data_IF_141231985086
#
_entry.id   IF_141231985086
#
_cell.length_a   1.000
_cell.length_b   1.000
_cell.length_c   1.000
_cell.angle_alpha   90.00
_cell.angle_beta   90.00
_cell.angle_gamma   90.00
#
_symmetry.space_group_name_H-M   'P 1'
#
loop_
_entity.id
_entity.type
_entity.pdbx_description
1 polymer ?
#
# COMPACT_ATOMS: atom_id res chain seq x y z
N UNK A 1 14.64 -29.53 42.84
CA UNK A 1 14.44 -28.52 42.13
C UNK A 1 13.45 -27.90 43.33
N UNK A 2 14.05 -26.82 43.80
CA UNK A 2 12.99 -26.55 45.11
C UNK A 2 12.16 -25.06 44.10
N UNK A 3 10.92 -24.78 44.38
CA UNK A 3 10.42 -23.81 43.59
C UNK A 3 10.22 -22.97 44.87
N UNK A 4 11.04 -21.74 44.60
CA UNK A 4 10.95 -20.27 45.28
C UNK A 4 9.89 -19.75 44.89
N UNK A 5 9.52 -19.14 46.38
CA UNK A 5 8.28 -18.68 46.54
C UNK A 5 7.93 -17.39 46.17
N UNK A 6 7.61 -16.88 45.26
CA UNK A 6 7.39 -15.45 44.89
C UNK A 6 6.66 -14.92 45.45
N UNK A 7 6.55 -13.83 46.04
CA UNK A 7 5.67 -12.96 47.49
C UNK A 7 4.78 -12.40 46.93
N UNK A 8 3.22 -12.23 47.18
CA UNK A 8 2.41 -11.43 46.52
C UNK A 8 2.55 -9.94 46.93
N UNK A 9 3.85 -9.59 46.66
CA UNK A 9 4.37 -8.17 47.51
C UNK A 9 5.09 -8.08 46.00
N UNK A 10 6.11 -8.77 44.85
CA UNK A 10 6.75 -8.93 44.15
C UNK A 10 5.53 -8.43 42.34
N UNK A 11 4.46 -8.98 42.93
CA UNK A 11 3.41 -9.89 41.81
C UNK A 11 2.53 -8.00 41.59
N UNK A 12 2.89 -7.05 42.20
CA UNK A 12 1.99 -5.93 42.79
C UNK A 12 2.82 -4.74 41.93
N UNK A 13 4.32 -5.30 41.24
CA UNK A 13 4.81 -3.95 40.72
C UNK A 13 4.61 -4.10 39.26
N UNK A 14 2.86 -3.65 39.05
CA UNK A 14 2.65 -3.65 37.67
C UNK A 14 3.56 -2.06 37.13
N UNK A 15 4.27 -2.76 36.03
CA UNK A 15 5.26 -2.18 35.11
C UNK A 15 4.72 -0.83 34.41
N UNK A 16 4.42 0.12 35.32
CA UNK A 16 4.31 1.33 35.21
C UNK A 16 5.34 2.11 34.37
N UNK A 17 5.51 1.24 32.86
CA UNK A 17 5.83 2.42 31.83
C UNK A 17 5.77 3.36 31.63
N UNK A 18 5.39 4.47 31.98
CA UNK A 18 4.68 5.90 31.43
C UNK A 18 6.16 5.75 30.61
N UNK A 19 5.81 6.10 29.96
CA UNK A 19 6.95 6.34 28.96
C UNK A 19 6.47 6.81 27.37
N UNK A 20 5.58 7.87 27.09
CA UNK A 20 5.88 7.98 25.51
C UNK A 20 6.63 8.61 25.02
N UNK A 21 7.64 7.50 24.50
CA UNK A 21 8.22 7.64 23.60
C UNK A 21 8.30 6.78 22.44
N UNK A 22 8.80 7.28 21.05
CA UNK A 22 8.15 6.52 20.12
C UNK A 22 8.89 4.77 19.99
N UNK A 23 7.94 3.62 20.26
CA UNK A 23 8.31 2.92 19.73
C UNK A 23 9.13 2.32 18.36
N UNK A 24 9.89 1.34 18.76
CA UNK A 24 10.32 1.21 17.29
C UNK A 24 9.42 1.00 16.12
N UNK A 25 8.96 0.21 16.22
CA UNK A 25 7.85 0.50 15.14
C UNK A 25 6.87 1.77 14.77
N UNK A 26 6.94 3.00 15.44
CA UNK A 26 6.09 3.86 15.14
C UNK A 26 7.52 4.78 14.46
N UNK A 27 8.64 5.30 14.66
CA UNK A 27 9.80 5.43 14.21
C UNK A 27 10.08 4.86 12.77
N UNK A 28 9.62 3.93 12.42
CA UNK A 28 9.71 3.11 11.53
C UNK A 28 8.79 3.52 10.07
N UNK A 29 7.55 3.91 10.73
CA UNK A 29 6.33 4.60 10.09
C UNK A 29 6.25 5.80 10.08
N UNK A 30 7.17 6.62 10.74
CA UNK A 30 6.84 8.03 10.26
C UNK A 30 7.92 8.30 9.52
N UNK A 31 9.09 7.43 9.66
CA UNK A 31 10.14 7.92 8.41
C UNK A 31 9.96 7.47 7.44
N UNK A 32 9.08 5.80 7.00
CA UNK A 32 8.33 5.86 5.68
C UNK A 32 7.42 6.85 5.16
N UNK A 33 6.48 7.69 6.40
CA UNK A 33 5.67 8.67 5.54
C UNK A 33 6.25 10.08 5.19
N UNK A 34 7.00 10.44 6.10
CA UNK A 34 8.07 11.66 4.91
C UNK A 34 8.72 11.13 3.90
N UNK A 35 9.38 10.33 4.15
CA UNK A 35 10.04 9.77 2.67
C UNK A 35 9.13 9.35 1.31
N UNK A 36 7.74 8.81 2.18
CA UNK A 36 6.85 8.57 0.47
C UNK A 36 6.38 10.41 0.94
N UNK A 37 6.21 10.91 1.41
CA UNK A 37 5.61 12.03 1.03
C UNK A 37 6.70 13.35 0.71
N UNK A 38 8.21 13.28 0.70
CA UNK A 38 9.33 14.12 0.13
C UNK A 38 9.19 13.37 -1.42
N UNK A 39 9.11 11.93 -1.88
CA UNK A 39 9.77 11.19 -3.22
C UNK A 39 8.20 11.44 -3.81
N UNK A 40 6.94 12.16 -3.39
CA UNK A 40 5.38 12.35 -4.30
C UNK A 40 5.90 13.94 -4.34
N UNK A 41 6.21 14.21 -3.22
CA UNK A 41 6.57 15.63 -4.04
C UNK A 41 7.34 16.32 -4.92
N UNK A 42 8.50 15.46 -5.07
CA UNK A 42 9.51 15.28 -5.91
C UNK A 42 8.98 14.94 -7.16
N UNK A 43 8.55 14.00 -7.12
CA UNK A 43 7.90 13.26 -8.43
C UNK A 43 7.21 14.51 -9.24
N UNK A 44 6.04 14.97 -8.54
CA UNK A 44 5.13 16.04 -8.88
C UNK A 44 6.43 17.31 -9.56
N UNK A 45 7.30 17.42 -9.04
CA UNK A 45 8.08 18.72 -9.37
C UNK A 45 9.48 18.32 -10.46
N UNK A 46 9.55 16.79 -10.48
CA UNK A 46 10.19 16.49 -11.64
C UNK A 46 9.95 15.97 -13.10
N UNK A 47 8.27 15.88 -12.72
CA UNK A 47 7.70 15.11 -13.50
C UNK A 47 7.56 13.38 -13.82
N UNK A 48 8.47 12.77 -12.87
CA UNK A 48 9.17 11.67 -12.96
C UNK A 48 8.05 10.59 -11.77
N UNK A 49 7.16 9.80 -12.23
CA UNK A 49 6.20 9.24 -11.71
C UNK A 49 7.17 7.87 -10.86
N UNK A 50 8.44 7.72 -11.89
CA UNK A 50 9.25 6.34 -10.97
C UNK A 50 9.55 7.42 -9.13
N UNK A 51 9.82 8.50 -8.90
CA UNK A 51 10.14 8.90 -7.80
C UNK A 51 9.16 8.44 -6.24
N UNK A 52 7.85 8.45 -7.09
CA UNK A 52 7.00 7.89 -6.33
C UNK A 52 7.13 6.08 -5.59
N UNK A 53 7.48 5.64 -6.42
CA UNK A 53 7.47 4.27 -6.62
C UNK A 53 9.05 4.26 -5.60
N UNK A 54 9.75 4.98 -5.83
CA UNK A 54 10.84 4.54 -4.96
C UNK A 54 10.81 5.22 -3.53
N UNK A 55 9.55 6.18 -3.15
CA UNK A 55 9.54 6.70 -2.24
C UNK A 55 8.73 6.10 -1.21
N UNK A 56 7.61 4.73 -1.80
CA UNK A 56 6.77 4.20 -1.06
C UNK A 56 6.99 2.61 -1.01
N UNK A 57 8.22 2.38 -1.92
CA UNK A 57 8.68 0.90 -1.93
C UNK A 57 9.57 0.61 -0.26
N UNK A 58 9.98 1.08 0.40
CA UNK A 58 10.25 0.91 2.00
C UNK A 58 8.95 0.50 2.89
N UNK A 59 7.78 1.17 2.36
CA UNK A 59 6.74 0.98 3.41
C UNK A 59 5.71 -0.53 2.79
N UNK A 60 5.77 -0.64 1.74
CA UNK A 60 5.86 -1.86 0.82
C UNK A 60 6.27 -3.44 1.34
N UNK A 61 7.64 -2.65 1.87
CA UNK A 61 8.61 -3.83 2.03
C UNK A 61 8.61 -4.43 3.46
N UNK A 62 7.85 -3.20 4.24
CA UNK A 62 7.97 -2.88 5.72
C UNK A 62 6.57 -3.74 5.94
N UNK A 63 5.75 -3.52 5.47
CA UNK A 63 4.77 -3.78 5.26
C UNK A 63 4.53 -5.44 5.34
N UNK A 64 5.41 -6.14 4.52
CA UNK A 64 5.27 -7.49 3.74
C UNK A 64 5.99 -8.24 5.24
N UNK A 65 7.25 -7.96 5.39
CA UNK A 65 7.44 -8.31 6.49
C UNK A 65 6.84 -8.65 7.87
N UNK A 66 6.40 -7.69 8.35
CA UNK A 66 5.45 -7.45 9.53
C UNK A 66 3.88 -7.88 9.13
N UNK A 67 3.43 -8.66 8.36
CA UNK A 67 1.90 -8.93 7.96
C UNK A 67 2.00 -10.50 8.63
N UNK A 68 0.97 -11.43 9.36
CA UNK A 68 1.52 -12.33 10.22
C UNK A 68 -0.31 -13.46 9.90
N UNK A 69 -1.19 -12.93 9.15
CA UNK A 69 -2.06 -13.19 8.73
C UNK A 69 -1.52 -14.33 7.17
N UNK A 70 -2.17 -15.33 7.07
CA UNK A 70 -1.90 -15.95 5.87
C UNK A 70 -2.52 -14.95 4.04
N UNK A 71 -3.69 -14.78 4.41
CA UNK A 71 -4.27 -13.76 3.12
C UNK A 71 -3.89 -12.59 3.17
N UNK A 72 -3.90 -12.04 4.40
CA UNK A 72 -3.10 -10.77 4.62
C UNK A 72 -1.64 -10.55 4.09
N UNK A 73 -0.66 -12.02 4.11
CA UNK A 73 0.73 -12.29 4.33
C UNK A 73 0.90 -12.25 2.75
N UNK A 74 0.16 -13.41 1.75
CA UNK A 74 -0.18 -13.19 0.65
C UNK A 74 -0.35 -11.88 -0.41
N UNK A 75 -1.19 -11.32 -0.02
CA UNK A 75 -1.64 -10.09 -0.04
C UNK A 75 -0.07 -8.82 -0.04
N UNK A 76 0.02 -8.84 1.49
CA UNK A 76 1.48 -7.75 1.50
C UNK A 76 2.77 -8.02 0.21
N UNK A 77 2.97 -9.49 -0.05
CA UNK A 77 4.11 -9.97 -0.51
C UNK A 77 3.69 -9.95 -1.85
N UNK A 78 2.40 -10.36 -2.29
CA UNK A 78 2.03 -10.16 -3.66
C UNK A 78 2.06 -8.17 -4.18
N UNK A 79 1.97 -6.86 -3.27
CA UNK A 79 2.34 -5.98 -3.41
C UNK A 79 3.83 -5.68 -3.48
N UNK A 80 4.58 -6.39 -2.88
CA UNK A 80 5.96 -6.19 -3.21
C UNK A 80 5.90 -6.39 -4.95
N UNK A 81 5.66 -7.83 -5.17
CA UNK A 81 5.80 -8.13 -6.37
C UNK A 81 5.43 -6.76 -7.33
N UNK A 82 4.26 -6.71 -7.00
CA UNK A 82 3.44 -5.58 -8.34
C UNK A 82 3.87 -4.12 -8.28
N UNK A 83 4.93 -4.15 -6.60
CA UNK A 83 5.56 -2.85 -6.84
C UNK A 83 6.37 -3.14 -7.78
N UNK A 84 7.35 -4.40 -7.75
CA UNK A 84 8.57 -4.44 -8.67
C UNK A 84 7.97 -4.25 -10.32
N UNK A 85 6.72 -4.84 -10.82
CA UNK A 85 6.25 -4.95 -11.85
C UNK A 85 5.83 -3.75 -12.19
N UNK A 86 5.26 -3.10 -11.88
CA UNK A 86 5.00 -1.40 -11.50
C UNK A 86 6.37 -0.97 -12.12
N UNK A 87 7.43 -1.09 -11.76
CA UNK A 87 8.56 0.13 -11.62
C UNK A 87 9.21 -0.52 -13.50
N UNK A 88 8.97 -1.87 -13.86
CA UNK A 88 9.14 -2.74 -15.38
C UNK A 88 8.98 -1.78 -16.31
N UNK A 89 7.11 -1.91 -15.76
CA UNK A 89 5.89 -1.35 -16.29
C UNK A 89 6.24 0.24 -17.10
N UNK A 90 6.86 1.53 -15.94
CA UNK A 90 7.24 2.58 -16.24
C UNK A 90 8.19 3.00 -16.98
N UNK A 91 9.30 1.61 -17.14
CA UNK A 91 10.42 1.82 -18.00
C UNK A 91 10.36 1.38 -19.43
N UNK A 92 9.02 0.81 -19.73
CA UNK A 92 8.70 0.68 -21.12
C UNK A 92 9.19 -1.22 -21.20
N UNK A 93 9.47 -2.25 -20.46
CA UNK A 93 10.51 -2.93 -20.52
C UNK A 93 8.76 -4.21 -20.43
N UNK A 94 8.01 -3.31 -19.93
CA UNK A 94 6.87 -4.48 -19.82
C UNK A 94 5.63 -3.40 -20.80
N UNK A 95 5.38 -3.66 -22.27
CA UNK A 95 4.42 -2.62 -22.56
C UNK A 95 3.40 -4.26 -23.15
N UNK A 96 2.74 -3.77 -21.93
CA UNK A 96 1.27 -5.11 -22.66
C UNK A 96 -0.06 -4.44 -22.21
N UNK A 97 -0.57 -4.38 -23.38
CA UNK A 97 -2.22 -3.58 -23.34
C UNK A 97 -2.87 -4.79 -22.84
N UNK A 98 -3.94 -4.26 -21.45
CA UNK A 98 -4.77 -5.17 -21.22
C UNK A 98 -5.85 -5.04 -21.83
N UNK A 99 -6.52 -3.80 -22.89
CA UNK A 99 -7.71 -3.96 -23.60
C UNK A 99 -6.77 -4.59 -24.99
N UNK A 100 -5.90 -4.64 -25.50
CA UNK A 100 -5.52 -5.35 -27.14
C UNK A 100 -5.73 -7.04 -26.55
N UNK A 101 -4.94 -7.49 -25.66
CA UNK A 101 -5.04 -9.00 -24.87
C UNK A 101 -6.34 -9.44 -25.14
N UNK A 102 -7.36 -8.82 -24.43
CA UNK A 102 -8.46 -9.24 -24.04
C UNK A 102 -9.68 -8.95 -25.07
N UNK A 103 -9.00 -8.11 -26.00
CA UNK A 103 -9.90 -7.59 -27.01
C UNK A 103 -11.47 -6.78 -26.69
N UNK A 104 -10.58 -6.04 -25.82
CA UNK A 104 -12.10 -5.53 -24.65
C UNK A 104 -11.84 -3.88 -23.87
N UNK A 105 -11.80 -2.51 -24.35
CA UNK A 105 -11.46 -1.66 -23.71
C UNK A 105 -11.77 -1.34 -21.98
N UNK A 106 -12.65 -2.29 -21.73
CA UNK A 106 -12.97 -2.26 -20.44
C UNK A 106 -13.70 -3.32 -19.93
N UNK A 107 -13.65 -4.00 -18.82
CA UNK A 107 -13.76 -5.09 -18.33
C UNK A 107 -14.64 -4.82 -16.95
N UNK A 108 -15.84 -5.95 -17.17
CA UNK A 108 -16.95 -5.81 -16.50
C UNK A 108 -15.84 -6.29 -14.87
N UNK A 109 -15.72 -6.16 -13.64
CA UNK A 109 -15.24 -6.87 -12.81
C UNK A 109 -16.48 -6.44 -11.31
N UNK A 110 -17.21 -7.32 -10.84
CA UNK A 110 -17.99 -6.95 -10.02
C UNK A 110 -19.24 -5.74 -9.73
N UNK A 111 -19.76 -5.74 -10.78
CA UNK A 111 -20.44 -4.61 -10.86
C UNK A 111 -20.06 -3.05 -11.59
N UNK A 112 -18.31 -3.20 -12.26
CA UNK A 112 -17.80 -1.88 -12.12
C UNK A 112 -17.20 -1.98 -13.77
N UNK A 113 -16.99 -1.22 -14.34
CA UNK A 113 -16.58 -0.96 -15.70
C UNK A 113 -15.15 -0.67 -15.28
N UNK A 114 -13.93 -1.36 -15.95
CA UNK A 114 -12.75 -1.06 -14.85
C UNK A 114 -12.14 -1.05 -16.61
N UNK A 115 -11.73 0.48 -16.97
CA UNK A 115 -10.59 0.62 -18.38
C UNK A 115 -9.46 -0.33 -18.61
N UNK A 116 -9.44 -1.27 -19.19
CA UNK A 116 -8.23 -2.01 -19.57
C UNK A 116 -7.12 -1.11 -20.23
N UNK A 117 -6.16 -0.91 -19.24
CA UNK A 117 -5.53 0.18 -20.07
C UNK A 117 -4.10 -0.51 -20.39
N UNK A 118 -2.86 0.48 -20.12
CA UNK A 118 -1.56 -0.11 -20.15
C UNK A 118 -1.54 -0.86 -18.68
N UNK A 119 -0.83 -1.43 -18.80
CA UNK A 119 0.12 -2.32 -17.17
C UNK A 119 0.26 -1.09 -16.57
N UNK A 120 1.13 -0.04 -16.74
CA UNK A 120 1.58 1.13 -16.23
C UNK A 120 0.08 1.55 -15.48
N UNK A 121 -0.97 1.67 -15.83
CA UNK A 121 -2.18 2.21 -15.15
C UNK A 121 -2.64 1.07 -13.99
N UNK A 122 -3.14 -0.32 -14.66
CA UNK A 122 -3.48 -1.53 -13.91
C UNK A 122 -2.60 -1.69 -12.62
N UNK A 123 -1.44 -2.28 -12.79
CA UNK A 123 -0.95 -2.37 -11.77
C UNK A 123 -1.22 -1.03 -10.49
N UNK A 124 -0.89 -0.17 -10.40
CA UNK A 124 -1.29 0.78 -9.17
C UNK A 124 -2.68 0.77 -8.51
N UNK A 125 -3.43 0.60 -9.91
CA UNK A 125 -4.80 0.18 -9.43
C UNK A 125 -4.98 -0.91 -8.44
N UNK A 126 -4.43 -2.17 -8.92
CA UNK A 126 -4.62 -3.35 -8.36
C UNK A 126 -4.05 -2.95 -6.94
N UNK A 127 -2.65 -2.77 -6.85
CA UNK A 127 -2.01 -2.30 -5.54
C UNK A 127 -3.06 -0.89 -4.51
N UNK A 128 -3.75 -0.46 -4.59
CA UNK A 128 -5.26 0.61 -4.19
C UNK A 128 -5.88 -0.49 -4.10
N UNK A 129 -6.44 -1.55 -4.68
CA UNK A 129 -7.27 -2.41 -4.27
C UNK A 129 -7.13 -3.38 -2.83
N UNK A 130 -5.65 -3.64 -3.09
CA UNK A 130 -4.74 -4.87 -1.73
C UNK A 130 -4.39 -3.75 -1.04
N UNK A 131 -4.34 -2.41 -0.84
CA UNK A 131 -4.18 -1.65 0.31
C UNK A 131 -4.93 -1.66 0.88
N UNK A 132 -6.58 -1.35 0.02
CA UNK A 132 -7.78 -1.20 0.40
C UNK A 132 -8.27 -2.61 2.07
N UNK A 133 -7.74 -3.67 0.86
CA UNK A 133 -8.14 -5.05 1.47
C UNK A 133 -7.33 -5.28 3.04
N UNK A 134 -6.15 -4.78 2.87
CA UNK A 134 -5.18 -4.73 3.87
C UNK A 134 -5.30 -3.82 4.99
N UNK A 135 -5.66 -2.91 4.65
CA UNK A 135 -6.78 -1.55 6.07
C UNK A 135 -8.08 -2.23 6.50
N UNK A 136 -8.68 -2.90 5.81
CA UNK A 136 -10.01 -3.51 6.41
C UNK A 136 -9.70 -4.99 7.28
N UNK A 137 -8.96 -5.78 6.37
CA UNK A 137 -8.52 -7.05 7.01
C UNK A 137 -7.55 -6.64 8.10
N UNK A 138 -6.50 -6.15 8.48
CA UNK A 138 -5.67 -6.37 9.69
C UNK A 138 -5.97 -5.71 10.80
N UNK A 139 -5.83 -5.92 12.15
CA UNK A 139 -6.28 -5.02 13.39
C UNK A 139 -4.79 -4.58 14.08
N UNK A 140 -3.47 -5.00 13.08
CA UNK A 140 -2.64 -4.26 13.48
C UNK A 140 -2.60 -2.53 13.43
N UNK A 141 -2.76 -1.80 14.07
CA UNK A 141 -2.54 -0.43 14.09
C UNK A 141 -1.55 0.02 13.03
N UNK A 142 -0.15 -0.47 13.07
CA UNK A 142 0.93 -0.45 12.38
C UNK A 142 0.83 -0.77 10.74
N UNK A 143 0.14 -1.47 10.60
CA UNK A 143 0.43 -2.22 9.30
C UNK A 143 -1.62 -1.32 8.83
N UNK A 144 -1.92 -1.16 9.66
CA UNK A 144 -3.33 0.07 9.06
C UNK A 144 -2.72 1.35 8.41
N UNK A 145 -1.45 1.79 9.15
CA UNK A 145 -0.60 2.96 8.89
C UNK A 145 0.05 2.83 7.43
N UNK A 146 0.58 1.98 7.30
CA UNK A 146 1.43 1.60 5.82
C UNK A 146 0.31 1.55 4.98
N UNK A 147 -0.80 0.76 5.29
CA UNK A 147 -1.41 0.46 3.99
C UNK A 147 -2.31 1.74 3.49
N UNK A 148 -2.75 2.65 4.32
CA UNK A 148 -2.66 4.26 4.17
C UNK A 148 -1.39 4.71 3.35
N UNK A 149 -0.22 4.61 3.28
CA UNK A 149 0.83 5.30 2.83
C UNK A 149 0.62 4.87 1.75
N UNK A 150 0.86 3.38 1.03
CA UNK A 150 0.85 2.70 0.51
C UNK A 150 -0.32 3.15 -0.86
N UNK A 151 -1.92 3.57 0.06
CA UNK A 151 -3.04 3.85 -0.90
C UNK A 151 -3.02 5.07 -1.51
N UNK A 152 -1.97 6.42 -0.10
CA UNK A 152 -1.98 7.33 -1.19
C UNK A 152 -0.75 7.68 -2.12
N UNK A 153 0.14 6.68 -1.56
CA UNK A 153 1.39 6.92 -3.06
C UNK A 153 1.00 6.33 -4.49
N UNK A 154 -0.12 5.23 -4.26
CA UNK A 154 -0.73 4.79 -5.10
C UNK A 154 -1.73 5.19 -6.24
N UNK A 155 -2.24 5.94 -5.38
CA UNK A 155 -3.32 7.18 -6.29
C UNK A 155 -2.72 8.17 -6.87
N UNK A 156 -1.41 8.98 -6.08
CA UNK A 156 -0.56 9.87 -6.26
C UNK A 156 0.11 9.21 -7.79
N UNK A 157 0.93 8.20 -7.59
CA UNK A 157 0.96 7.55 -8.95
C UNK A 157 0.06 7.63 -10.23
N UNK A 158 -1.29 7.09 -10.16
CA UNK A 158 -2.29 7.19 -10.90
C UNK A 158 -2.41 8.54 -11.73
N UNK A 159 -2.55 9.30 -10.68
CA UNK A 159 -2.56 10.66 -11.04
C UNK A 159 -1.89 11.41 -11.50
N UNK A 160 -0.58 11.14 -11.98
CA UNK A 160 0.83 11.29 -12.39
C UNK A 160 0.85 10.62 -13.48
N UNK A 161 0.33 9.55 -13.69
CA UNK A 161 0.39 8.42 -15.10
C UNK A 161 -0.68 8.65 -16.13
N UNK A 162 -1.81 8.90 -15.36
CA UNK A 162 -3.07 8.84 -16.37
C UNK A 162 -4.37 9.65 -15.56
N UNK A 163 -4.27 10.90 -15.58
CA UNK A 163 -5.46 11.51 -14.82
C UNK A 163 -6.56 11.23 -15.16
N UNK A 164 -6.64 11.24 -16.70
CA UNK A 164 -8.08 11.07 -17.52
C UNK A 164 -8.71 9.61 -16.88
N UNK A 165 -8.05 8.65 -17.13
CA UNK A 165 -8.88 7.31 -16.27
C UNK A 165 -8.88 7.14 -15.50
N UNK A 166 -8.20 8.24 -14.04
CA UNK A 166 -8.28 7.90 -12.71
C UNK A 166 -9.95 8.43 -12.83
N UNK A 167 -10.12 9.85 -13.05
CA UNK A 167 -11.51 10.69 -12.92
C UNK A 167 -12.54 9.70 -13.65
N UNK A 168 -12.28 9.32 -14.48
CA UNK A 168 -13.43 8.28 -15.28
C UNK A 168 -13.95 7.16 -14.32
N UNK A 169 -12.21 6.42 -13.57
CA UNK A 169 -12.59 5.11 -12.48
C UNK A 169 -13.51 5.69 -11.06
N UNK A 170 -12.92 6.92 -11.27
CA UNK A 170 -13.86 7.45 -9.81
C UNK A 170 -15.51 7.68 -10.07
N UNK A 171 -15.67 8.46 -11.39
CA UNK A 171 -16.70 8.56 -11.41
C UNK A 171 -17.61 7.50 -11.80
N UNK A 172 -17.55 7.31 -12.61
CA UNK A 172 -17.85 5.48 -12.45
C UNK A 172 -18.11 5.16 -10.73
N UNK A 173 -16.76 4.95 -10.28
CA UNK A 173 -17.40 4.20 -8.85
C UNK A 173 -19.03 5.15 -8.19
N UNK A 174 -18.66 6.64 -7.95
CA UNK A 174 -19.72 7.19 -7.75
C UNK A 174 -21.04 6.98 -8.09
N UNK A 175 -20.61 6.97 -9.20
CA UNK A 175 -22.23 6.94 -9.88
C UNK A 175 -22.76 5.62 -10.08
N UNK A 176 -22.47 4.64 -9.54
CA UNK A 176 -22.79 3.34 -8.90
C UNK A 176 -23.51 2.74 -7.59
N UNK A 177 -22.85 3.96 -6.64
CA UNK A 177 -23.40 3.78 -5.08
C UNK A 177 -24.62 4.60 -5.02
N UNK A 178 -25.28 5.55 -5.92
CA UNK A 178 -25.80 6.53 -5.79
C UNK A 178 -27.36 6.00 -7.34
#
# INVERSE_FOLDING_TARGET
MAWEKVTPEEAVKLKTKRGGGFTTPTTICILCSLFALAFILFSFGFNNPYLILIGYFPAVVYEAIRTAGPYTKAASVGMVILTVLEALALKGIIKFNLATFLDQETAYVKGYWIPLGDVAFVFPLITIVLAILLFQRTAGRYTKWLSIIILVSSAALLLQVDKGALIEAIRTYLRYEF
#
